data_IF_983465400058
#
_entry.id   IF_983465400058
#
_cell.length_a   1.000
_cell.length_b   1.000
_cell.length_c   1.000
_cell.angle_alpha   90.00
_cell.angle_beta   90.00
_cell.angle_gamma   90.00
#
_symmetry.space_group_name_H-M   'P 1'
#
loop_
_entity.id
_entity.type
_entity.pdbx_description
1 polymer ?
#
# COMPACT_ATOMS: atom_id res chain seq x y z
N UNK A 1 23.04 2.97 51.24
CA UNK A 1 22.72 1.92 50.30
C UNK A 1 21.80 3.58 49.64
N UNK A 2 22.37 4.10 48.62
CA UNK A 2 21.63 5.16 48.14
C UNK A 2 21.09 4.76 46.50
N UNK A 3 19.56 4.91 46.88
CA UNK A 3 18.98 4.80 45.79
C UNK A 3 19.01 6.17 44.55
N UNK A 4 19.63 5.54 43.48
CA UNK A 4 18.97 6.73 42.53
C UNK A 4 18.19 6.84 41.40
N UNK A 5 17.12 7.64 42.02
CA UNK A 5 16.20 7.63 41.17
C UNK A 5 16.53 8.49 39.99
N UNK A 6 16.38 7.90 38.73
CA UNK A 6 16.58 8.44 37.85
C UNK A 6 15.98 8.88 36.48
N UNK A 7 15.78 10.32 36.84
CA UNK A 7 14.29 11.00 36.34
C UNK A 7 14.33 10.52 34.59
N UNK A 8 13.24 10.16 34.25
CA UNK A 8 12.46 9.58 32.96
C UNK A 8 12.79 10.82 32.13
N UNK A 9 13.89 10.94 31.41
CA UNK A 9 13.62 12.10 30.45
C UNK A 9 12.49 11.54 29.02
N UNK A 10 11.78 12.52 29.12
CA UNK A 10 10.64 12.20 27.68
C UNK A 10 11.58 12.65 26.68
N UNK A 11 11.47 11.95 25.95
CA UNK A 11 11.83 12.19 24.42
C UNK A 11 11.20 12.92 23.55
N UNK A 12 11.41 14.70 23.42
CA UNK A 12 10.73 16.01 23.03
C UNK A 12 10.69 15.34 21.91
N UNK A 13 10.78 14.97 21.42
CA UNK A 13 10.41 14.69 19.38
C UNK A 13 10.33 13.33 19.52
N UNK A 14 8.51 13.17 19.00
CA UNK A 14 7.63 12.07 18.78
C UNK A 14 8.69 11.75 17.44
N UNK A 15 9.12 10.32 17.46
CA UNK A 15 9.67 9.35 16.64
C UNK A 15 8.35 8.82 15.68
N UNK A 16 8.30 9.91 14.65
CA UNK A 16 7.53 9.56 13.32
C UNK A 16 7.70 8.05 12.71
N UNK A 17 6.93 7.04 13.70
CA UNK A 17 7.19 5.97 13.10
C UNK A 17 5.99 5.90 11.62
N UNK A 18 6.38 5.41 10.52
CA UNK A 18 5.68 5.29 9.27
C UNK A 18 4.54 4.27 10.27
N UNK A 19 3.06 4.64 9.82
CA UNK A 19 2.15 3.77 10.01
C UNK A 19 2.05 2.59 9.65
N UNK A 20 2.21 1.18 9.86
CA UNK A 20 2.23 -0.01 9.14
C UNK A 20 0.95 -0.48 8.15
N UNK A 21 -0.48 0.27 8.31
CA UNK A 21 -1.01 0.08 7.59
C UNK A 21 -1.01 1.29 6.26
N UNK A 22 -1.22 1.57 5.29
CA UNK A 22 -1.60 2.48 4.59
C UNK A 22 -0.54 2.22 2.86
N UNK A 23 -0.56 2.96 1.36
CA UNK A 23 -0.19 3.40 0.56
C UNK A 23 1.44 3.21 0.94
N UNK A 24 2.18 2.28 1.06
CA UNK A 24 3.43 2.23 1.61
C UNK A 24 4.13 1.58 0.09
N UNK A 25 5.27 2.70 -0.12
CA UNK A 25 5.79 1.88 -1.71
C UNK A 25 5.75 0.88 -1.91
N UNK A 26 6.30 -0.22 -1.93
CA UNK A 26 6.01 -1.79 -1.85
C UNK A 26 4.47 -2.10 -2.12
N UNK A 27 3.63 -1.87 -1.57
CA UNK A 27 1.88 -1.91 -1.59
C UNK A 27 1.63 -1.60 -3.08
N UNK A 28 2.04 -0.37 -3.14
CA UNK A 28 1.71 0.69 -4.29
C UNK A 28 2.54 0.50 -5.63
N UNK A 29 3.77 -0.49 -5.55
CA UNK A 29 4.02 -1.01 -6.85
C UNK A 29 3.71 -1.93 -6.55
N UNK A 30 3.14 -3.17 -5.81
CA UNK A 30 2.83 -4.60 -6.17
C UNK A 30 1.23 -4.02 -6.91
N UNK A 31 0.41 -3.45 -6.28
CA UNK A 31 -1.05 -2.77 -6.94
C UNK A 31 -0.87 -2.65 -7.97
N UNK A 32 0.02 -1.64 -8.29
CA UNK A 32 0.36 -1.06 -9.84
C UNK A 32 0.60 -2.45 -11.08
N UNK A 33 1.28 -3.36 -10.50
CA UNK A 33 1.90 -4.52 -11.42
C UNK A 33 0.63 -5.32 -11.38
N UNK A 34 -0.19 -5.51 -10.03
CA UNK A 34 -1.57 -6.24 -10.42
C UNK A 34 -2.75 -5.27 -11.39
N UNK A 35 -2.58 -4.08 -11.46
CA UNK A 35 -3.49 -3.40 -11.96
C UNK A 35 -2.86 -3.47 -14.12
N UNK A 36 -1.76 -3.33 -13.60
CA UNK A 36 -1.15 -3.50 -15.69
C UNK A 36 -1.40 -5.04 -15.78
N UNK A 37 -1.32 -5.59 -15.33
CA UNK A 37 -1.92 -7.65 -15.85
C UNK A 37 -2.94 -7.64 -15.60
N UNK A 38 -4.21 -6.66 -14.86
CA UNK A 38 -5.59 -6.73 -15.03
C UNK A 38 -6.28 -6.07 -16.39
N UNK A 39 -5.49 -4.97 -16.76
CA UNK A 39 -5.76 -4.12 -17.98
C UNK A 39 -5.35 -4.89 -19.02
N UNK A 40 -4.23 -5.76 -19.11
CA UNK A 40 -3.84 -6.81 -20.47
C UNK A 40 -4.93 -8.11 -20.63
N UNK A 41 -5.05 -8.76 -19.14
CA UNK A 41 -6.15 -9.68 -19.35
C UNK A 41 -7.44 -8.93 -19.49
N UNK A 42 -8.09 -8.07 -19.41
CA UNK A 42 -9.42 -7.52 -19.89
C UNK A 42 -9.24 -7.52 -21.35
N UNK A 43 -8.00 -6.62 -22.47
CA UNK A 43 -8.17 -6.51 -23.50
C UNK A 43 -7.96 -7.92 -24.43
N UNK A 44 -7.18 -9.19 -23.89
CA UNK A 44 -7.22 -10.35 -24.23
C UNK A 44 -8.59 -11.01 -23.97
N UNK A 45 -9.29 -10.77 -23.22
CA UNK A 45 -10.67 -11.33 -23.59
C UNK A 45 -11.59 -10.52 -24.37
N UNK A 46 -11.71 -9.17 -24.04
CA UNK A 46 -12.66 -8.48 -25.17
C UNK A 46 -12.04 -8.99 -26.64
N UNK A 47 -10.80 -8.96 -26.98
CA UNK A 47 -10.50 -9.87 -28.28
C UNK A 47 -10.78 -11.14 -28.00
N UNK A 48 -11.08 -12.25 -27.12
CA UNK A 48 -11.67 -13.19 -27.45
C UNK A 48 -12.97 -13.15 -27.37
N UNK A 49 -13.73 -12.50 -26.82
CA UNK A 49 -15.21 -12.33 -26.92
C UNK A 49 -15.92 -11.69 -28.10
N UNK A 50 -14.89 -10.77 -28.64
CA UNK A 50 -15.61 -9.69 -29.61
C UNK A 50 -16.47 -8.84 -29.49
N UNK A 51 -16.81 -8.69 -28.36
CA UNK A 51 -17.47 -7.58 -28.01
C UNK A 51 -16.80 -6.76 -26.62
N UNK A 52 -17.25 -5.48 -26.43
CA UNK A 52 -16.50 -4.86 -25.15
C UNK A 52 -17.14 -4.93 -23.95
N UNK A 53 -16.36 -5.14 -23.06
CA UNK A 53 -16.71 -6.51 -21.77
C UNK A 53 -17.35 -5.12 -20.85
N UNK A 54 -16.70 -3.71 -21.03
CA UNK A 54 -17.22 -2.74 -19.69
C UNK A 54 -17.97 -1.94 -20.42
N UNK A 55 -18.87 -2.12 -21.82
CA UNK A 55 -20.12 -1.62 -22.48
C UNK A 55 -21.32 -1.64 -21.70
N UNK A 56 -21.49 -0.50 -21.01
CA UNK A 56 -22.66 -0.48 -20.04
C UNK A 56 -23.92 0.11 -21.51
N UNK A 57 -25.04 -1.00 -21.16
CA UNK A 57 -25.79 -0.44 -22.20
C UNK A 57 -26.93 0.63 -21.80
#
# INVERSE_FOLDING_TARGET
>A
MSTTTQPLQPSLVPRRQLPRFGFHTHCELTNGRAAMLGFIALLAVEIWLGHGLLVWP
#
